data_IF_865332228365
#
_entry.id   IF_865332228365
#
_cell.length_a   1.000
_cell.length_b   1.000
_cell.length_c   1.000
_cell.angle_alpha   90.00
_cell.angle_beta   90.00
_cell.angle_gamma   90.00
#
_symmetry.space_group_name_H-M   'P 1'
#
loop_
_entity.id
_entity.type
_entity.pdbx_description
1 polymer ?
#
# COMPACT_ATOMS: atom_id res chain seq x y z
N UNK A 1 7.83 -13.71 10.48
CA UNK A 1 6.79 -13.75 9.81
C UNK A 1 6.91 -14.78 9.30
N UNK A 2 8.20 -15.13 8.12
CA UNK A 2 8.50 -16.15 7.37
C UNK A 2 8.82 -17.38 7.86
N UNK A 3 9.73 -17.02 8.87
CA UNK A 3 9.67 -18.26 9.71
C UNK A 3 9.00 -19.25 10.27
N UNK A 4 7.83 -18.68 10.02
CA UNK A 4 6.82 -19.05 10.57
C UNK A 4 5.59 -19.69 9.23
N UNK A 5 6.31 -19.41 8.27
CA UNK A 5 5.78 -20.06 6.82
C UNK A 5 4.47 -19.15 6.27
N UNK A 6 4.97 -17.85 6.32
CA UNK A 6 4.26 -16.58 5.78
C UNK A 6 4.43 -16.33 4.45
N UNK A 7 3.10 -16.48 4.00
CA UNK A 7 3.19 -16.16 1.92
C UNK A 7 3.53 -14.79 2.14
N UNK A 8 2.99 -13.87 2.54
CA UNK A 8 3.07 -12.58 2.24
C UNK A 8 3.22 -11.81 3.85
N UNK A 9 3.71 -11.02 3.79
CA UNK A 9 4.06 -10.19 5.14
C UNK A 9 3.68 -8.51 4.81
N UNK A 10 2.84 -8.26 5.59
CA UNK A 10 2.26 -6.54 5.43
C UNK A 10 2.91 -6.02 7.15
N UNK A 11 3.29 -4.98 6.79
CA UNK A 11 3.58 -4.47 8.09
C UNK A 11 2.78 -3.00 7.95
N UNK A 12 2.43 -2.64 8.91
CA UNK A 12 1.60 -1.30 9.53
C UNK A 12 2.60 -0.42 9.45
N UNK A 13 1.96 0.88 8.58
CA UNK A 13 2.99 1.94 8.41
C UNK A 13 2.65 3.45 9.28
N UNK A 14 3.10 4.32 8.72
CA UNK A 14 3.15 5.59 9.92
C UNK A 14 2.03 6.43 9.22
N UNK A 15 0.44 5.86 9.05
CA UNK A 15 -0.32 6.59 8.84
C UNK A 15 -0.96 7.51 10.31
N UNK A 16 -1.36 8.30 9.58
CA UNK A 16 -1.85 9.30 10.65
C UNK A 16 -2.50 9.53 11.80
N UNK A 17 -3.77 8.19 11.42
CA UNK A 17 -4.82 8.23 12.24
C UNK A 17 -4.40 7.00 13.17
N UNK A 18 -3.17 6.56 13.22
CA UNK A 18 -2.94 5.50 14.07
C UNK A 18 -1.72 5.47 14.22
N UNK A 19 -0.83 6.13 14.76
CA UNK A 19 0.51 6.61 14.83
C UNK A 19 1.20 5.05 15.28
N UNK A 20 2.20 5.60 14.53
CA UNK A 20 3.57 4.61 15.10
C UNK A 20 4.68 5.15 15.41
N UNK A 21 5.88 4.17 15.82
CA UNK A 21 6.94 5.30 16.54
C UNK A 21 7.41 5.53 14.81
N UNK A 22 7.50 7.18 14.91
CA UNK A 22 8.94 7.04 13.79
C UNK A 22 9.74 6.46 13.41
N UNK A 23 10.17 6.09 12.25
CA UNK A 23 11.08 5.38 11.27
C UNK A 23 10.28 3.97 11.00
N UNK A 24 9.05 3.44 11.28
CA UNK A 24 9.13 2.45 11.47
C UNK A 24 8.53 2.14 9.56
N UNK A 25 8.60 3.20 9.31
CA UNK A 25 8.23 2.96 7.42
C UNK A 25 9.25 2.53 6.61
N UNK A 26 11.10 3.39 7.13
CA UNK A 26 11.99 3.05 6.94
C UNK A 26 12.73 1.53 7.22
N UNK A 27 11.96 1.30 8.75
CA UNK A 27 12.40 -0.41 9.29
C UNK A 27 11.53 -1.50 8.36
N UNK A 28 10.69 -1.05 7.85
CA UNK A 28 9.69 -1.92 7.05
C UNK A 28 10.15 -2.29 5.70
N UNK A 29 10.68 -0.70 5.16
CA UNK A 29 11.22 -1.06 3.46
C UNK A 29 12.81 -1.63 3.69
N UNK A 30 13.64 -1.87 4.55
CA UNK A 30 14.94 -2.56 4.81
C UNK A 30 14.51 -4.05 5.49
N UNK A 31 13.17 -4.29 5.83
CA UNK A 31 13.24 -5.93 5.71
C UNK A 31 12.84 -6.42 5.03
N UNK A 32 12.28 -8.24 5.33
CA UNK A 32 11.59 -8.94 4.28
C UNK A 32 10.29 -8.60 4.12
N UNK A 33 9.83 -7.97 3.74
CA UNK A 33 8.17 -7.81 3.92
C UNK A 33 8.18 -7.54 2.22
N UNK A 34 6.40 -7.82 2.22
CA UNK A 34 5.70 -7.35 0.99
C UNK A 34 5.24 -6.27 0.62
N UNK A 35 4.49 -6.04 1.93
CA UNK A 35 3.61 -4.33 1.67
C UNK A 35 3.71 -3.54 2.53
N UNK A 36 3.89 -2.67 2.17
CA UNK A 36 3.89 -1.56 3.40
C UNK A 36 2.53 -0.86 3.72
N UNK A 37 2.01 -1.03 4.34
CA UNK A 37 0.14 -0.74 4.29
C UNK A 37 0.13 0.74 5.14
N UNK A 38 -0.27 1.51 4.78
CA UNK A 38 -1.15 2.90 4.87
C UNK A 38 0.17 3.45 5.64
N UNK A 39 0.96 3.71 4.11
CA UNK A 39 2.60 4.14 4.83
C UNK A 39 2.38 5.83 5.62
N UNK A 40 1.02 6.67 5.59
CA UNK A 40 1.25 8.02 5.44
C UNK A 40 1.25 8.64 4.93
N UNK A 41 2.21 9.85 5.19
CA UNK A 41 3.20 10.54 4.70
C UNK A 41 4.54 10.27 4.37
N UNK A 42 4.69 9.09 3.66
CA UNK A 42 5.64 8.89 2.93
C UNK A 42 6.89 9.36 1.82
N UNK A 43 8.15 9.52 2.30
CA UNK A 43 8.59 10.30 1.83
C UNK A 43 9.37 9.58 0.14
N UNK A 44 9.62 10.48 -0.51
CA UNK A 44 10.46 10.00 -1.73
C UNK A 44 11.34 9.01 -1.79
N UNK A 45 12.23 9.82 -0.83
CA UNK A 45 13.51 7.78 -0.46
C UNK A 45 12.83 7.00 -0.10
N UNK A 46 11.81 6.80 1.18
CA UNK A 46 10.98 6.05 1.13
C UNK A 46 10.78 4.87 0.08
N UNK A 47 9.82 5.97 -0.58
CA UNK A 47 9.23 5.22 -1.76
C UNK A 47 10.05 4.67 -3.18
N UNK A 48 11.41 5.16 -3.03
CA UNK A 48 12.54 4.59 -3.74
C UNK A 48 13.03 3.80 -3.45
N UNK A 49 13.03 3.41 -1.59
CA UNK A 49 13.53 1.94 -1.65
C UNK A 49 12.54 1.21 -1.78
N UNK A 50 10.98 1.21 -1.26
CA UNK A 50 10.03 0.36 -1.75
C UNK A 50 10.39 -0.11 -3.21
N UNK A 51 10.34 0.87 -3.93
CA UNK A 51 11.09 0.20 -5.29
C UNK A 51 12.01 -0.89 -5.61
N UNK A 52 13.29 -0.83 -5.03
CA UNK A 52 14.61 -1.31 -4.88
C UNK A 52 14.19 -2.05 -4.32
N UNK A 53 13.41 -2.58 -2.88
CA UNK A 53 13.24 -3.45 -2.51
C UNK A 53 12.10 -4.40 -2.91
N UNK A 54 11.19 -3.86 -4.10
CA UNK A 54 10.49 -4.95 -4.39
C UNK A 54 9.27 -4.93 -3.34
N UNK A 55 8.91 -4.05 -2.60
CA UNK A 55 7.91 -3.38 -1.87
C UNK A 55 6.64 -2.89 -2.52
N UNK A 56 5.32 -3.27 -2.46
CA UNK A 56 4.25 -2.63 -2.55
C UNK A 56 4.00 -1.59 -1.36
N UNK A 57 3.72 -0.80 -1.92
CA UNK A 57 2.94 0.34 -1.21
C UNK A 57 1.64 0.55 -1.51
N UNK A 58 0.64 0.53 -0.60
CA UNK A 58 -0.57 0.37 -0.06
C UNK A 58 -2.06 1.33 -0.16
N UNK A 59 -2.42 1.52 -1.49
CA UNK A 59 -3.58 2.46 -1.26
C UNK A 59 -4.73 1.93 -0.57
N UNK A 60 -5.33 2.52 0.16
CA UNK A 60 -6.28 1.60 1.28
C UNK A 60 -7.43 2.39 1.10
N UNK A 61 -8.88 1.53 1.32
CA UNK A 61 -10.10 1.79 1.30
C UNK A 61 -10.37 1.97 2.73
N UNK A 62 -9.78 1.90 3.75
CA UNK A 62 -9.82 2.18 5.22
C UNK A 62 -10.06 3.28 5.17
N UNK A 63 -11.25 4.03 6.09
CA UNK A 63 -11.82 5.12 6.35
C UNK A 63 -10.79 5.32 7.53
N UNK A 64 -10.31 7.17 7.26
CA UNK A 64 -9.11 7.32 8.17
C UNK A 64 -7.77 6.93 7.69
N UNK A 65 -7.28 6.10 7.41
CA UNK A 65 -5.92 5.74 6.60
C UNK A 65 -6.22 5.85 5.06
N UNK A 66 -7.07 6.33 4.63
CA UNK A 66 -7.21 6.61 2.93
C UNK A 66 -6.96 8.03 2.67
N UNK A 67 -6.70 9.14 3.88
CA UNK A 67 -6.76 10.54 3.69
C UNK A 67 -5.09 10.86 2.97
N UNK A 68 -4.24 9.70 3.25
CA UNK A 68 -2.93 10.18 2.50
C UNK A 68 -2.96 8.93 1.27
N UNK A 69 -4.21 8.60 0.68
CA UNK A 69 -4.02 8.07 -0.71
C UNK A 69 -3.37 8.32 -1.98
N UNK A 70 -3.50 10.02 -1.82
CA UNK A 70 -3.04 10.50 -3.14
C UNK A 70 -1.64 11.23 -2.52
N UNK A 71 -1.50 11.13 -1.77
CA UNK A 71 0.19 11.30 -1.80
C UNK A 71 1.02 10.61 -1.69
N UNK A 72 0.50 8.95 -1.33
CA UNK A 72 1.09 7.64 -1.97
C UNK A 72 1.55 7.36 -2.98
N UNK A 73 0.40 7.75 -3.29
CA UNK A 73 0.01 7.12 -5.18
C UNK A 73 0.57 8.23 -5.96
N UNK A 74 1.22 9.09 -5.38
CA UNK A 74 2.15 10.46 -6.05
C UNK A 74 3.49 9.84 -6.10
N UNK A 75 3.83 9.86 -4.80
CA UNK A 75 5.17 9.42 -4.78
C UNK A 75 5.71 8.02 -4.83
N UNK A 76 4.73 7.16 -5.05
CA UNK A 76 4.95 5.41 -5.66
C UNK A 76 5.18 6.01 -7.23
N UNK A 77 4.45 6.63 -8.15
CA UNK A 77 4.34 6.77 -9.36
C UNK A 77 6.10 7.42 -9.49
N UNK A 78 6.52 8.29 -8.92
CA UNK A 78 7.56 9.43 -9.04
C UNK A 78 9.08 8.67 -8.91
N UNK A 79 8.35 7.59 -7.65
CA UNK A 79 9.44 6.49 -7.29
C UNK A 79 9.58 5.48 -8.47
N UNK A 80 8.35 5.07 -9.25
CA UNK A 80 8.10 3.61 -9.62
C UNK A 80 8.20 2.60 -9.42
N UNK A 81 7.43 2.47 -7.75
CA UNK A 81 7.76 1.86 -6.42
C UNK A 81 5.88 1.48 -7.17
N UNK A 82 5.59 0.04 -6.69
CA UNK A 82 4.51 -0.53 -7.65
C UNK A 82 3.41 -0.57 -5.90
N UNK A 83 2.04 -0.57 -6.52
CA UNK A 83 0.80 -0.19 -5.45
C UNK A 83 0.23 -1.11 -5.46
N UNK A 84 -0.69 -1.57 -4.32
CA UNK A 84 -1.60 -2.88 -4.06
C UNK A 84 -2.63 -1.61 -3.67
N UNK A 85 -4.29 -2.49 -3.71
CA UNK A 85 -5.36 -1.59 -3.06
C UNK A 85 -5.66 -2.56 -2.02
N UNK A 86 -5.45 -2.51 -1.10
CA UNK A 86 -6.28 -3.63 0.34
C UNK A 86 -7.26 -2.74 0.70
N UNK A 87 -8.20 -3.43 2.17
CA UNK A 87 -9.22 -2.67 2.55
C UNK A 87 -8.65 -2.58 4.30
N UNK A 88 -7.68 -3.37 4.75
CA UNK A 88 -7.53 -3.19 5.82
C UNK A 88 -8.54 -3.69 6.82
N UNK A 89 -9.65 -4.65 6.66
CA UNK A 89 -10.69 -5.40 6.78
C UNK A 89 -10.64 -6.01 8.35
N UNK A 90 -11.72 -5.28 9.04
CA UNK A 90 -11.43 -5.77 10.46
C UNK A 90 -13.06 -6.57 10.57
N UNK A 91 -13.90 -6.86 10.03
CA UNK A 91 -15.57 -6.98 9.57
C UNK A 91 -15.61 -7.46 8.44
N UNK A 92 -16.70 -8.02 7.85
CA UNK A 92 -17.59 -8.52 6.75
C UNK A 92 -17.57 -6.78 6.03
N UNK A 93 -18.13 -6.27 6.50
CA UNK A 93 -18.92 -5.08 6.20
C UNK A 93 -17.75 -4.42 5.61
N UNK A 94 -16.28 -4.04 5.89
CA UNK A 94 -15.44 -3.68 5.59
C UNK A 94 -14.65 -4.28 4.59
N UNK A 95 -14.90 -5.44 3.52
CA UNK A 95 -14.73 -5.63 2.25
C UNK A 95 -15.36 -5.18 1.38
N UNK A 96 -14.82 -4.87 0.49
CA UNK A 96 -14.96 -4.37 -0.69
C UNK A 96 -15.03 -5.09 -2.10
N UNK A 97 -15.66 -4.64 -3.17
CA UNK A 97 -16.00 -5.76 -4.97
C UNK A 97 -14.26 -4.54 -5.50
N UNK A 98 -14.30 -5.39 -6.36
CA UNK A 98 -13.06 -5.16 -7.58
C UNK A 98 -13.66 -4.40 -7.69
N UNK A 99 -14.71 -3.53 -8.47
CA UNK A 99 -15.30 -2.24 -9.24
C UNK A 99 -15.09 -1.03 -8.11
N UNK A 100 -15.15 -1.58 -6.68
CA UNK A 100 -14.67 -0.02 -5.31
C UNK A 100 -13.39 0.18 -5.16
N UNK A 101 -12.85 -1.24 -5.54
CA UNK A 101 -10.82 -1.23 -5.64
C UNK A 101 -10.28 -0.01 -6.36
N UNK A 102 -11.44 -0.13 -8.25
CA UNK A 102 -10.78 0.71 -8.96
C UNK A 102 -11.24 1.98 -8.35
N UNK A 103 -12.14 2.41 -8.23
CA UNK A 103 -12.81 3.53 -7.70
C UNK A 103 -11.66 4.44 -6.33
N UNK A 104 -11.66 3.12 -5.43
CA UNK A 104 -10.31 3.74 -4.77
C UNK A 104 -9.65 4.43 -5.29
N UNK A 105 -9.12 3.60 -6.30
CA UNK A 105 -7.39 3.97 -7.02
C UNK A 105 -7.88 4.92 -7.78
N UNK A 106 -8.59 5.16 -8.56
CA UNK A 106 -8.78 6.62 -9.04
C UNK A 106 -8.60 7.40 -8.13
N UNK A 107 -9.77 7.08 -6.79
CA UNK A 107 -9.69 8.71 -6.25
C UNK A 107 -8.55 8.76 -5.28
N UNK A 108 -7.78 7.92 -5.38
CA UNK A 108 -6.27 8.55 -5.02
C UNK A 108 -5.37 9.03 -6.43
N UNK A 109 -5.73 9.10 -7.24
CA UNK A 109 -5.51 10.09 -8.37
C UNK A 109 -4.61 9.10 -9.64
N UNK A 110 -5.11 7.82 -9.35
CA UNK A 110 -4.63 6.82 -10.72
C UNK A 110 -5.85 7.10 -12.04
N UNK A 111 -5.48 7.08 -13.19
CA UNK A 111 -6.51 6.77 -13.91
C UNK A 111 -6.98 5.87 -14.36
N UNK A 112 -8.05 5.90 -14.81
CA UNK A 112 -8.81 4.21 -14.95
C UNK A 112 -8.09 2.98 -15.24
N UNK A 113 -7.30 3.03 -16.36
CA UNK A 113 -6.55 2.56 -17.01
C UNK A 113 -5.62 1.76 -15.79
N UNK A 114 -4.98 2.82 -15.54
CA UNK A 114 -3.81 2.65 -14.20
C UNK A 114 -4.56 1.77 -12.19
N UNK A 115 -5.47 2.36 -12.56
CA UNK A 115 -6.12 2.02 -11.53
C UNK A 115 -6.71 0.19 -11.74
N UNK A 116 -7.40 0.07 -12.96
CA UNK A 116 -7.28 -1.82 -13.27
C UNK A 116 -6.45 -2.19 -13.43
N UNK A 117 -5.00 -1.59 -13.53
CA UNK A 117 -3.89 -2.47 -13.80
C UNK A 117 -3.21 -2.93 -12.75
N UNK A 118 -3.19 -1.94 -11.39
CA UNK A 118 -3.44 -1.80 -10.07
C UNK A 118 -3.78 -3.03 -9.35
N UNK A 119 -4.93 -3.03 -9.18
CA UNK A 119 -6.61 -3.99 -8.69
C UNK A 119 -6.43 -5.77 -9.55
N UNK A 120 -6.35 -5.70 -10.81
CA UNK A 120 -5.99 -6.34 -11.63
C UNK A 120 -4.76 -7.38 -11.60
N UNK A 121 -3.73 -7.03 -11.60
CA UNK A 121 -2.65 -7.31 -11.77
C UNK A 121 -1.74 -7.19 -10.33
N UNK A 122 -2.49 -7.86 -9.00
CA UNK A 122 -1.68 -7.68 -8.04
C UNK A 122 -0.98 -8.13 -7.77
N UNK A 123 0.41 -7.25 -8.16
CA UNK A 123 1.70 -7.75 -7.68
C UNK A 123 2.72 -9.28 -7.38
N UNK A 124 1.76 -8.76 -5.84
CA UNK A 124 1.98 -10.38 -5.05
C UNK A 124 1.73 -11.72 -5.53
N UNK A 125 0.19 -11.62 -5.80
CA UNK A 125 -0.35 -12.94 -6.66
C UNK A 125 -0.39 -12.81 -7.99
N UNK A 126 0.24 -12.29 -8.25
CA UNK A 126 0.57 -12.65 -9.86
C UNK A 126 2.24 -12.90 -10.31
N UNK A 127 3.01 -13.17 -9.28
CA UNK A 127 4.32 -13.32 -9.43
C UNK A 127 4.50 -14.55 -10.33
#
# INVERSE_FOLDING_TARGET
ARRLCAEIVVVHGETPVEPVRPGTNRAALEADVDILAHPGFITLEEAELARENDICLEITSRSGHNITNGHVARLARLAGAKMVVNTDSHAPHDLISRERAVEIAMGAGLTPDEARDVVERHPIINR
#
